data_IF_321226011726
#
_entry.id   IF_321226011726
#
_cell.length_a   1.000
_cell.length_b   1.000
_cell.length_c   1.000
_cell.angle_alpha   90.00
_cell.angle_beta   90.00
_cell.angle_gamma   90.00
#
_symmetry.space_group_name_H-M   'P 1'
#
loop_
_entity.id
_entity.type
_entity.pdbx_description
1 polymer ?
#
# COMPACT_ATOMS: atom_id res chain seq x y z
N UNK A 1 53.31 40.12 -9.04
CA UNK A 1 52.81 39.98 -8.22
C UNK A 1 51.98 39.13 -7.44
N UNK A 2 52.76 37.73 -6.98
CA UNK A 2 52.24 37.57 -5.60
C UNK A 2 51.11 37.24 -5.47
N UNK A 3 50.54 35.49 -4.58
CA UNK A 3 51.39 34.49 -4.21
C UNK A 3 50.88 33.20 -4.16
N UNK A 4 51.21 32.43 -3.86
CA UNK A 4 51.00 31.02 -3.45
C UNK A 4 50.58 31.23 -2.11
N UNK A 5 49.71 30.70 -1.67
CA UNK A 5 49.90 29.66 -0.30
C UNK A 5 49.72 28.49 0.00
N UNK A 6 50.59 27.14 0.57
CA UNK A 6 50.23 26.01 0.74
C UNK A 6 49.19 25.72 1.46
N UNK A 7 48.68 23.93 1.96
CA UNK A 7 47.80 23.36 3.38
C UNK A 7 46.47 23.38 3.18
N UNK A 8 46.09 22.24 3.53
CA UNK A 8 46.49 21.03 3.67
C UNK A 8 45.88 19.59 3.44
N UNK A 9 45.99 18.58 3.97
CA UNK A 9 46.12 16.97 3.45
C UNK A 9 44.62 16.93 4.65
N UNK A 10 43.83 16.43 3.99
CA UNK A 10 43.07 14.78 4.99
C UNK A 10 42.90 13.98 4.23
N UNK A 11 43.15 12.65 4.87
CA UNK A 11 43.32 11.31 4.50
C UNK A 11 41.73 10.75 4.90
N UNK A 12 41.45 9.42 4.92
CA UNK A 12 40.76 8.46 5.01
C UNK A 12 38.97 8.27 4.48
N UNK A 13 38.75 7.05 4.00
CA UNK A 13 38.91 5.51 4.22
C UNK A 13 38.32 5.03 2.99
N UNK A 14 38.65 4.13 2.96
CA UNK A 14 37.81 2.90 2.37
C UNK A 14 36.81 2.85 2.06
N UNK A 15 36.36 1.43 0.96
CA UNK A 15 36.35 0.46 0.64
C UNK A 15 36.11 -0.06 -1.02
N UNK A 16 36.88 -0.74 -1.85
CA UNK A 16 36.33 -1.17 -2.97
C UNK A 16 36.53 -3.02 -2.32
N UNK A 17 35.62 -3.80 -3.15
CA UNK A 17 34.86 -5.04 -2.93
C UNK A 17 35.34 -5.51 -4.58
N UNK A 18 36.35 -6.05 -4.86
CA UNK A 18 36.23 -7.30 -6.47
C UNK A 18 35.71 -8.33 -6.16
N UNK A 19 35.44 -8.78 -6.83
CA UNK A 19 35.07 -10.28 -7.24
C UNK A 19 35.83 -10.55 -8.71
N UNK A 20 36.36 -11.17 -8.77
CA UNK A 20 36.84 -11.88 -9.47
C UNK A 20 37.49 -13.47 -9.71
N UNK A 21 36.40 -13.53 -10.73
CA UNK A 21 36.44 -15.37 -10.70
C UNK A 21 37.75 -15.94 -11.48
N UNK A 22 37.65 -17.22 -10.54
CA UNK A 22 38.91 -17.90 -10.67
C UNK A 22 38.30 -19.01 -10.16
N UNK A 23 37.80 -20.71 -10.95
CA UNK A 23 38.50 -21.43 -11.52
C UNK A 23 37.41 -21.43 -13.03
N UNK A 24 38.14 -21.96 -13.95
CA UNK A 24 38.03 -22.80 -15.60
C UNK A 24 38.40 -24.70 -14.81
N UNK A 25 37.26 -24.94 -15.75
CA UNK A 25 37.74 -26.57 -15.90
C UNK A 25 36.36 -26.72 -16.98
N UNK A 26 36.43 -26.08 -18.06
CA UNK A 26 36.91 -27.93 -19.27
C UNK A 26 36.40 -28.62 -19.55
N UNK A 27 35.94 -28.82 -20.80
CA UNK A 27 35.15 -29.68 -22.11
C UNK A 27 33.87 -29.67 -22.38
N UNK A 28 33.70 -30.26 -23.35
CA UNK A 28 32.61 -30.22 -24.37
C UNK A 28 33.17 -31.77 -25.19
N UNK A 29 32.37 -32.20 -25.95
CA UNK A 29 31.18 -32.34 -26.22
C UNK A 29 30.40 -33.88 -25.88
N UNK A 30 29.09 -34.09 -26.91
CA UNK A 30 28.49 -35.32 -28.13
C UNK A 30 26.87 -35.97 -27.07
N UNK A 31 26.25 -35.67 -27.92
CA UNK A 31 25.13 -36.84 -28.36
C UNK A 31 23.92 -37.55 -27.42
N UNK A 32 22.86 -37.52 -27.64
CA UNK A 32 21.84 -38.54 -28.18
C UNK A 32 21.23 -39.17 -27.06
N UNK A 33 20.21 -39.27 -27.18
CA UNK A 33 18.82 -40.40 -26.67
C UNK A 33 17.76 -40.17 -25.76
N UNK A 34 16.93 -39.73 -26.11
CA UNK A 34 15.54 -40.45 -25.77
C UNK A 34 15.04 -41.23 -24.50
N UNK A 35 14.39 -40.96 -23.59
CA UNK A 35 12.94 -41.30 -24.19
C UNK A 35 11.63 -41.56 -22.68
N UNK A 36 10.59 -41.52 -22.94
CA UNK A 36 9.26 -41.42 -21.63
C UNK A 36 9.63 -42.06 -20.56
N UNK A 37 9.28 -41.47 -19.51
CA UNK A 37 7.92 -42.28 -18.57
C UNK A 37 7.74 -41.13 -17.90
N UNK A 38 6.62 -41.37 -17.29
CA UNK A 38 5.84 -40.73 -16.42
C UNK A 38 6.53 -40.99 -14.82
N UNK A 39 6.18 -40.25 -13.71
CA UNK A 39 5.86 -40.56 -12.59
C UNK A 39 5.67 -39.25 -12.05
N UNK A 40 4.92 -39.01 -10.73
CA UNK A 40 4.17 -37.96 -10.03
C UNK A 40 5.03 -37.02 -8.86
N UNK A 41 4.94 -36.36 -8.55
CA UNK A 41 5.17 -35.44 -7.59
C UNK A 41 5.08 -34.29 -7.68
N UNK A 42 3.64 -33.78 -6.50
CA UNK A 42 3.44 -33.20 -5.56
C UNK A 42 4.77 -31.78 -5.40
N UNK A 43 3.81 -30.28 -5.56
CA UNK A 43 4.46 -29.31 -5.39
C UNK A 43 2.88 -28.35 -4.20
N UNK A 44 3.11 -29.07 -3.24
CA UNK A 44 2.20 -28.49 -2.10
C UNK A 44 3.46 -27.57 -0.82
N UNK A 45 3.60 -26.43 -1.93
CA UNK A 45 4.52 -25.58 -0.98
C UNK A 45 3.95 -23.96 -1.39
N UNK A 46 3.33 -23.57 -0.65
CA UNK A 46 3.03 -21.93 -0.46
C UNK A 46 2.09 -21.67 0.78
N UNK A 47 1.50 -22.80 1.39
CA UNK A 47 0.48 -22.80 2.10
C UNK A 47 1.03 -22.02 3.76
N UNK A 48 2.61 -22.31 4.11
CA UNK A 48 2.53 -22.45 5.69
C UNK A 48 3.74 -21.73 5.49
N UNK A 49 4.02 -20.21 4.90
CA UNK A 49 4.76 -19.51 5.38
C UNK A 49 3.60 -17.82 5.79
N UNK A 50 2.72 -18.42 4.64
CA UNK A 50 1.94 -16.99 5.14
C UNK A 50 1.09 -16.52 5.95
N UNK A 51 0.94 -17.81 7.09
CA UNK A 51 -0.12 -18.15 7.94
C UNK A 51 0.47 -17.49 9.48
N UNK A 52 2.06 -16.98 9.59
CA UNK A 52 2.92 -16.71 10.59
C UNK A 52 3.18 -15.72 10.98
N UNK A 53 2.68 -14.46 9.85
CA UNK A 53 2.59 -12.86 10.42
C UNK A 53 1.30 -12.34 10.77
N UNK A 54 0.40 -12.93 10.74
CA UNK A 54 -0.67 -13.12 11.16
C UNK A 54 -1.00 -11.74 12.92
N UNK A 55 -0.23 -12.00 13.83
CA UNK A 55 0.08 -11.78 15.46
C UNK A 55 1.44 -10.68 15.84
N UNK A 56 2.12 -10.06 14.74
CA UNK A 56 3.22 -8.93 15.55
C UNK A 56 2.49 -7.82 15.56
N UNK A 57 1.60 -7.28 14.47
CA UNK A 57 0.98 -5.77 14.30
C UNK A 57 0.05 -5.41 15.84
N UNK A 58 -0.39 -6.08 16.64
CA UNK A 58 -1.12 -5.69 17.59
C UNK A 58 -0.37 -5.26 18.33
N UNK A 59 1.24 -5.90 18.79
CA UNK A 59 2.12 -5.58 19.23
C UNK A 59 3.08 -4.21 19.37
N UNK A 60 2.76 -4.15 17.69
CA UNK A 60 3.85 -2.89 17.15
C UNK A 60 3.11 -1.88 17.41
N UNK A 61 1.48 -1.48 17.29
CA UNK A 61 0.78 -0.74 17.85
C UNK A 61 1.29 -0.55 19.21
N UNK A 62 1.57 -0.89 20.46
CA UNK A 62 2.53 -0.14 21.54
C UNK A 62 3.31 0.65 21.15
N UNK A 63 4.43 1.30 20.17
CA UNK A 63 5.63 1.66 19.83
C UNK A 63 5.03 3.12 18.99
N UNK A 64 4.27 3.13 17.99
CA UNK A 64 3.79 4.28 17.34
C UNK A 64 2.59 5.05 17.98
N UNK A 65 3.17 6.43 18.95
CA UNK A 65 2.70 7.55 19.17
C UNK A 65 1.26 7.15 20.63
N UNK A 66 2.06 6.75 21.75
CA UNK A 66 1.06 7.03 22.61
C UNK A 66 0.66 8.40 22.73
N UNK A 67 -0.69 8.95 22.02
CA UNK A 67 -1.60 9.48 23.15
C UNK A 67 -2.13 8.05 23.90
N UNK A 68 -1.68 8.50 25.33
CA UNK A 68 -3.23 7.25 26.19
C UNK A 68 -4.04 8.36 26.32
N UNK A 69 -4.90 8.63 25.38
CA UNK A 69 -6.25 9.23 24.81
C UNK A 69 -7.10 7.87 25.25
N UNK A 70 -7.63 7.80 25.94
CA UNK A 70 -8.63 6.91 25.64
C UNK A 70 -9.46 7.64 24.90
N UNK A 71 -9.81 6.74 23.60
CA UNK A 71 -11.18 7.17 23.50
C UNK A 71 -12.44 7.57 23.95
N UNK A 72 -13.02 8.51 23.58
CA UNK A 72 -14.20 8.91 24.30
C UNK A 72 -15.16 8.08 23.36
N UNK A 73 -16.21 7.60 24.44
CA UNK A 73 -17.13 6.95 24.36
C UNK A 73 -18.09 7.40 22.80
N UNK A 74 -18.41 9.01 22.87
CA UNK A 74 -18.73 8.97 21.84
C UNK A 74 -18.42 9.11 20.82
N UNK A 75 -16.74 9.49 20.77
CA UNK A 75 -16.12 9.32 19.64
C UNK A 75 -16.41 8.02 18.81
N UNK A 76 -16.16 6.99 19.52
CA UNK A 76 -16.75 5.55 18.65
C UNK A 76 -17.73 5.35 18.10
N UNK A 77 -18.95 5.61 19.46
CA UNK A 77 -20.13 5.95 18.65
C UNK A 77 -20.30 6.07 17.10
N UNK A 78 -19.47 7.26 17.55
CA UNK A 78 -19.51 8.60 15.72
C UNK A 78 -19.22 7.49 14.95
N UNK A 79 -18.08 6.84 14.79
CA UNK A 79 -17.29 6.28 14.04
C UNK A 79 -18.52 4.71 13.64
N UNK A 80 -19.37 4.35 14.49
CA UNK A 80 -20.39 3.01 14.05
C UNK A 80 -21.44 3.99 12.71
N UNK A 81 -21.92 5.29 13.36
CA UNK A 81 -23.19 5.93 12.62
C UNK A 81 -22.98 5.65 10.77
N UNK A 82 -21.46 6.20 10.78
CA UNK A 82 -21.66 5.70 9.27
C UNK A 82 -20.26 5.41 9.15
N UNK A 83 -20.14 5.29 7.91
CA UNK A 83 -18.28 5.00 7.17
C UNK A 83 -17.85 6.78 6.81
N UNK A 84 -18.58 7.30 6.52
CA UNK A 84 -18.12 9.18 6.19
C UNK A 84 -17.80 9.58 7.82
N UNK A 85 -18.22 9.56 8.62
CA UNK A 85 -18.05 9.93 9.95
C UNK A 85 -16.83 9.28 10.47
N UNK A 86 -16.60 8.08 10.38
CA UNK A 86 -15.01 7.61 10.51
C UNK A 86 -14.35 7.95 10.07
N UNK A 87 -14.36 7.99 8.34
CA UNK A 87 -13.09 8.57 7.74
C UNK A 87 -13.08 10.48 7.89
N UNK A 88 -14.30 10.98 8.44
CA UNK A 88 -14.17 12.53 8.71
C UNK A 88 -12.96 12.51 10.04
N UNK A 89 -12.83 11.44 10.82
CA UNK A 89 -11.97 11.68 12.33
C UNK A 89 -10.60 11.26 11.71
N UNK A 90 -9.86 11.96 12.53
CA UNK A 90 -8.28 11.33 12.09
C UNK A 90 -7.88 10.16 12.91
N UNK A 91 -8.20 10.11 13.89
CA UNK A 91 -8.35 8.75 15.28
C UNK A 91 -8.71 7.54 14.20
N UNK A 92 -9.91 7.82 13.78
CA UNK A 92 -10.69 6.88 13.08
C UNK A 92 -10.26 6.32 11.75
N UNK A 93 -9.71 7.10 10.60
CA UNK A 93 -8.90 6.77 9.61
C UNK A 93 -7.74 5.71 10.13
N UNK A 94 -7.03 6.32 11.00
CA UNK A 94 -5.82 5.62 11.23
C UNK A 94 -5.84 4.61 12.12
N UNK A 95 -6.77 4.18 12.47
CA UNK A 95 -7.26 3.02 12.91
C UNK A 95 -8.01 2.17 12.07
N UNK A 96 -9.03 2.19 11.30
CA UNK A 96 -9.71 1.96 10.28
C UNK A 96 -8.67 1.14 8.99
N UNK A 97 -7.52 1.94 8.83
CA UNK A 97 -5.82 2.01 7.86
C UNK A 97 -5.51 0.80 8.53
N UNK A 98 -5.11 0.80 9.53
CA UNK A 98 -4.80 0.00 10.44
C UNK A 98 -5.33 -1.46 10.26
N UNK A 99 -6.80 -1.73 10.09
CA UNK A 99 -7.32 -2.55 10.13
C UNK A 99 -7.47 -3.37 8.52
N UNK A 100 -7.70 -2.30 7.90
CA UNK A 100 -7.25 -2.81 6.97
C UNK A 100 -6.09 -3.29 5.94
N UNK A 101 -5.14 -2.97 6.95
CA UNK A 101 -3.88 -3.14 6.80
C UNK A 101 -3.61 -4.40 6.89
N UNK A 102 -4.37 -4.89 7.71
CA UNK A 102 -3.88 -6.41 8.95
C UNK A 102 -5.17 -7.43 7.46
N UNK A 103 -6.09 -6.83 6.39
CA UNK A 103 -6.45 -7.80 6.27
C UNK A 103 -5.89 -7.39 4.54
N UNK A 104 -4.80 -6.77 4.21
CA UNK A 104 -4.32 -6.14 2.54
C UNK A 104 -5.08 -5.63 1.94
N UNK A 105 -5.67 -5.25 2.43
CA UNK A 105 -7.28 -4.10 1.26
C UNK A 105 -6.85 -2.75 1.69
N UNK A 106 -5.46 -1.99 2.40
CA UNK A 106 -5.46 -0.97 2.85
C UNK A 106 -5.11 0.22 1.40
N UNK A 107 -5.64 0.03 0.41
CA UNK A 107 -5.22 0.36 -0.98
C UNK A 107 -6.42 0.76 -1.49
N UNK A 108 -7.95 0.35 -1.25
CA UNK A 108 -9.03 0.78 -1.22
C UNK A 108 -9.24 2.20 -0.68
N UNK A 109 -8.78 2.55 0.95
CA UNK A 109 -8.53 3.58 1.46
C UNK A 109 -7.64 4.83 1.47
N UNK A 110 -6.53 4.35 0.71
CA UNK A 110 -5.72 5.07 0.03
C UNK A 110 -6.22 5.73 -1.21
N UNK A 111 -6.50 5.09 -2.00
CA UNK A 111 -7.45 5.40 -3.22
C UNK A 111 -8.39 6.56 -2.97
N UNK A 112 -9.37 5.85 -2.04
CA UNK A 112 -10.04 6.85 -1.76
C UNK A 112 -9.89 8.30 -1.08
N UNK A 113 -8.31 8.77 -0.49
CA UNK A 113 -8.31 9.38 0.02
C UNK A 113 -7.40 10.36 -1.21
N UNK A 114 -6.69 9.78 -1.57
CA UNK A 114 -5.48 10.47 -3.00
C UNK A 114 -6.63 10.79 -3.86
N UNK A 115 -7.84 10.30 -4.18
CA UNK A 115 -9.12 11.18 -4.63
C UNK A 115 -9.95 12.53 -4.49
N UNK A 116 -9.92 12.21 -2.64
CA UNK A 116 -10.41 13.46 -1.62
C UNK A 116 -9.37 14.90 -2.17
N UNK A 117 -8.11 14.41 -2.10
CA UNK A 117 -6.97 15.56 -2.59
C UNK A 117 -7.20 15.86 -3.69
N UNK A 118 -7.51 14.89 -4.83
CA UNK A 118 -7.28 14.99 -6.10
C UNK A 118 -8.54 16.15 -6.23
N UNK A 119 -9.51 16.25 -6.25
CA UNK A 119 -10.46 17.15 -5.98
C UNK A 119 -10.71 18.30 -5.21
N UNK A 120 -9.64 18.25 -4.72
CA UNK A 120 -9.21 19.64 -3.59
C UNK A 120 -8.01 20.12 -4.62
N UNK A 121 -7.57 19.89 -5.13
CA UNK A 121 -6.42 20.60 -6.39
C UNK A 121 -6.50 21.96 -6.60
N UNK A 122 -5.67 22.97 -5.97
CA UNK A 122 -5.39 24.32 -6.01
C UNK A 122 -5.55 24.73 -7.31
N UNK A 123 -4.74 24.02 -8.36
CA UNK A 123 -4.53 24.47 -9.90
C UNK A 123 -4.31 23.46 -10.78
N UNK A 124 -4.32 23.74 -12.04
CA UNK A 124 -4.10 22.68 -13.28
C UNK A 124 -2.74 21.73 -13.38
N UNK A 125 -2.15 22.13 -12.55
CA UNK A 125 -0.53 21.59 -12.71
C UNK A 125 -0.67 20.28 -11.53
N UNK A 126 -1.02 21.14 -10.04
CA UNK A 126 -1.53 19.85 -9.52
C UNK A 126 -1.88 18.78 -9.20
N UNK A 127 -3.34 19.34 -10.08
CA UNK A 127 -4.47 18.28 -10.81
C UNK A 127 -3.85 17.30 -11.64
N UNK A 128 -3.13 17.43 -12.94
CA UNK A 128 -2.64 16.94 -13.74
C UNK A 128 -1.34 15.98 -13.42
N UNK A 129 -0.41 16.23 -12.18
CA UNK A 129 0.28 15.57 -11.56
C UNK A 129 -0.55 14.26 -10.78
N UNK A 130 -1.55 14.82 -9.94
CA UNK A 130 -1.86 13.96 -9.31
C UNK A 130 -2.41 12.61 -9.65
N UNK A 131 -3.54 13.33 -11.10
CA UNK A 131 -4.06 12.32 -11.76
C UNK A 131 -3.51 11.40 -12.52
N UNK A 132 -1.72 11.82 -13.21
CA UNK A 132 -0.80 10.70 -13.47
C UNK A 132 -0.66 9.81 -12.64
N UNK A 133 0.06 10.16 -10.98
CA UNK A 133 0.10 9.76 -9.79
C UNK A 133 -1.13 8.46 -9.43
N UNK A 134 -2.29 8.88 -9.50
CA UNK A 134 -3.09 8.27 -9.11
C UNK A 134 -3.39 7.08 -10.30
N UNK A 135 -3.65 7.05 -11.62
CA UNK A 135 -3.91 6.48 -12.53
C UNK A 135 -2.53 5.53 -12.50
N UNK A 136 -0.76 5.45 -12.12
CA UNK A 136 -0.13 5.24 -12.30
C UNK A 136 -0.34 4.17 -11.04
N UNK A 137 -0.75 4.37 -9.84
CA UNK A 137 -0.60 3.90 -8.53
C UNK A 137 -1.96 3.07 -8.13
N UNK A 138 -2.83 3.32 -8.89
CA UNK A 138 -4.42 2.39 -8.36
C UNK A 138 -5.33 1.36 -9.35
N UNK A 139 -5.11 2.69 -10.90
CA UNK A 139 -5.88 2.48 -11.70
C UNK A 139 -5.64 1.58 -12.69
N UNK A 140 -4.38 1.84 -13.10
CA UNK A 140 -3.87 1.35 -14.33
C UNK A 140 -3.81 -0.42 -14.36
N UNK A 141 -3.87 -0.83 -15.25
CA UNK A 141 -3.96 -2.99 -14.85
C UNK A 141 -2.64 -2.86 -14.57
N UNK A 142 -1.78 -3.99 -13.68
CA UNK A 142 -1.29 -4.15 -12.95
C UNK A 142 -0.51 -3.36 -12.03
N UNK A 143 -0.91 -2.18 -11.99
CA UNK A 143 -0.77 -0.88 -11.45
C UNK A 143 -0.19 -2.11 -9.54
N UNK A 144 1.00 -1.15 -8.87
CA UNK A 144 1.40 -1.71 -7.68
C UNK A 144 0.46 -2.00 -6.52
N UNK A 145 -0.51 -0.91 -6.44
CA UNK A 145 -1.20 -0.81 -5.14
C UNK A 145 -3.18 -0.85 -6.13
N UNK A 146 -3.29 -1.66 -6.85
CA UNK A 146 -4.18 -1.75 -8.41
C UNK A 146 -5.94 -1.68 -7.17
N UNK A 147 -6.48 -1.40 -7.99
CA UNK A 147 -8.32 -1.40 -7.00
C UNK A 147 -9.10 -1.95 -7.38
N UNK A 148 -9.90 -3.08 -7.41
CA UNK A 148 -11.18 -3.39 -7.72
C UNK A 148 -11.88 -3.01 -8.40
N UNK A 149 -11.83 -2.58 -9.63
CA UNK A 149 -13.05 -2.11 -10.87
C UNK A 149 -13.45 -2.38 -11.48
N UNK A 150 -14.73 -2.55 -12.40
CA UNK A 150 -15.30 -3.19 -13.47
C UNK A 150 -14.73 -2.53 -14.56
N UNK A 151 -14.27 -3.37 -15.47
CA UNK A 151 -13.22 -2.45 -16.71
C UNK A 151 -13.99 -1.71 -17.10
N UNK A 152 -15.44 -1.84 -17.29
CA UNK A 152 -16.12 -0.13 -18.18
C UNK A 152 -15.75 1.08 -16.78
N UNK A 153 -16.13 0.89 -15.85
CA UNK A 153 -15.29 2.00 -15.01
C UNK A 153 -14.12 2.39 -14.68
N UNK A 154 -12.97 1.44 -14.75
CA UNK A 154 -11.78 1.89 -15.38
C UNK A 154 -11.49 2.24 -16.37
N UNK A 155 -11.86 1.80 -18.12
CA UNK A 155 -11.54 2.15 -19.07
C UNK A 155 -12.20 3.73 -19.20
N UNK A 156 -13.36 3.73 -18.31
CA UNK A 156 -13.72 5.63 -18.67
C UNK A 156 -12.72 6.35 -17.75
N UNK A 157 -12.52 6.18 -16.61
CA UNK A 157 -11.65 6.96 -15.73
C UNK A 157 -10.44 7.06 -16.33
N UNK A 158 -10.04 6.34 -17.04
CA UNK A 158 -8.60 6.57 -17.63
C UNK A 158 -8.51 7.00 -18.65
N UNK A 159 -10.31 7.37 -19.73
CA UNK A 159 -9.86 8.53 -20.61
C UNK A 159 -10.27 9.75 -20.35
N UNK A 160 -11.33 9.73 -18.85
CA UNK A 160 -11.29 11.02 -18.36
C UNK A 160 -9.83 11.17 -17.36
N UNK A 161 -9.00 10.54 -17.32
CA UNK A 161 -7.66 10.98 -16.99
C UNK A 161 -6.67 11.71 -17.97
N UNK A 162 -7.05 11.56 -19.48
CA UNK A 162 -6.43 12.11 -20.63
C UNK A 162 -6.48 13.95 -20.45
N UNK A 163 -7.75 13.88 -20.31
CA UNK A 163 -8.20 15.73 -19.92
C UNK A 163 -8.77 16.05 -18.40
N UNK A 164 -7.71 16.18 -17.37
CA UNK A 164 -8.19 15.72 -16.04
C UNK A 164 -9.13 17.10 -15.57
N UNK A 165 -10.25 16.80 -14.86
CA UNK A 165 -10.95 17.64 -14.37
C UNK A 165 -11.27 17.38 -12.65
N UNK A 166 -11.98 17.78 -12.32
CA UNK A 166 -12.19 17.39 -9.93
C UNK A 166 -13.23 16.70 -10.58
N UNK A 167 -13.87 15.91 -11.60
CA UNK A 167 -14.87 15.51 -11.23
C UNK A 167 -14.31 13.91 -12.06
N UNK A 168 -13.24 13.76 -12.71
CA UNK A 168 -12.83 12.80 -13.73
C UNK A 168 -12.43 11.26 -12.78
N UNK A 169 -12.10 11.29 -11.18
CA UNK A 169 -12.28 10.38 -10.57
C UNK A 169 -13.23 9.83 -9.98
N UNK A 170 -14.78 10.77 -10.22
CA UNK A 170 -15.99 10.38 -8.95
C UNK A 170 -17.03 9.25 -9.34
N UNK A 171 -16.51 8.62 -10.45
CA UNK A 171 -17.55 7.12 -10.31
C UNK A 171 -16.36 6.02 -9.75
N UNK A 172 -14.96 6.17 -10.14
CA UNK A 172 -14.28 5.01 -9.32
C UNK A 172 -14.01 5.43 -7.94
N UNK A 173 -14.12 6.37 -7.55
CA UNK A 173 -13.89 6.77 -6.11
C UNK A 173 -15.77 6.41 -5.61
N UNK A 174 -16.12 6.76 -6.07
CA UNK A 174 -18.24 6.21 -5.43
C UNK A 174 -17.95 4.74 -5.77
N UNK A 175 -17.28 3.96 -6.70
CA UNK A 175 -17.67 2.45 -6.34
C UNK A 175 -16.48 2.08 -5.29
N UNK A 176 -15.11 2.37 -5.30
CA UNK A 176 -14.31 2.21 -3.85
C UNK A 176 -14.94 2.57 -3.10
N UNK A 177 -15.83 3.89 -2.81
CA UNK A 177 -16.24 3.99 -1.10
C UNK A 177 -17.83 2.82 -0.71
N UNK A 178 -18.25 2.62 -1.88
CA UNK A 178 -19.19 1.80 -1.59
C UNK A 178 -18.60 -0.21 -1.46
N UNK A 179 -17.40 -0.25 -1.97
CA UNK A 179 -16.75 -1.45 -1.64
C UNK A 179 -16.26 -1.57 0.37
N UNK A 180 -15.95 -0.30 0.34
CA UNK A 180 -15.86 0.11 2.08
C UNK A 180 -16.31 0.21 2.76
N UNK A 181 -18.03 0.65 2.53
CA UNK A 181 -18.54 0.91 2.76
C UNK A 181 -19.46 -0.47 3.14
N UNK A 182 -19.61 -1.61 2.36
CA UNK A 182 -20.39 -2.68 2.07
C UNK A 182 -19.80 -3.60 2.51
N UNK A 183 -18.51 -3.74 2.92
CA UNK A 183 -17.50 -5.05 2.88
C UNK A 183 -16.35 -4.55 4.02
N UNK A 184 -16.06 -3.75 4.05
CA UNK A 184 -14.43 -3.28 4.97
C UNK A 184 -15.36 -2.79 6.23
N UNK A 185 -16.49 -2.00 6.11
CA UNK A 185 -16.75 -0.90 7.21
C UNK A 185 -17.03 -1.99 8.33
N UNK A 186 -18.30 -2.57 8.09
CA UNK A 186 -19.27 -3.48 8.78
C UNK A 186 -18.32 -4.84 9.60
N UNK A 187 -17.32 -5.01 8.59
CA UNK A 187 -16.41 -5.97 9.25
C UNK A 187 -14.84 -5.41 10.20
N UNK A 188 -14.69 -4.30 10.03
CA UNK A 188 -14.60 -3.38 11.10
C UNK A 188 -15.06 -2.78 12.07
N UNK A 189 -16.46 -2.84 12.33
CA UNK A 189 -16.88 -2.46 13.47
C UNK A 189 -17.50 -3.74 14.00
N UNK A 190 -17.20 -4.90 13.39
CA UNK A 190 -17.37 -6.50 14.41
C UNK A 190 -15.80 -7.20 14.71
N UNK A 191 -15.03 -6.44 14.29
CA UNK A 191 -13.70 -6.96 15.09
C UNK A 191 -13.52 -6.76 16.10
N UNK A 192 -12.14 -7.37 16.55
CA UNK A 192 -11.69 -7.46 17.83
C UNK A 192 -11.35 -6.32 18.38
N UNK A 193 -10.57 -5.62 17.03
CA UNK A 193 -9.93 -3.92 17.53
C UNK A 193 -11.20 -2.95 17.70
N UNK A 194 -11.94 -3.11 17.41
CA UNK A 194 -13.22 -1.90 17.41
C UNK A 194 -13.64 -2.36 18.80
N UNK A 195 -14.08 -3.50 19.07
CA UNK A 195 -14.83 -3.98 20.29
C UNK A 195 -13.84 -4.18 21.44
N UNK A 196 -12.43 -3.47 21.41
CA UNK A 196 -11.46 -3.55 22.44
C UNK A 196 -11.47 -2.06 22.67
N UNK A 197 -11.33 -1.30 22.01
CA UNK A 197 -11.51 0.28 22.42
C UNK A 197 -12.60 0.92 22.61
N UNK A 198 -13.96 -0.01 21.94
CA UNK A 198 -15.14 0.11 22.99
C UNK A 198 -15.12 0.26 24.38
N UNK A 199 -14.38 -1.17 24.84
CA UNK A 199 -14.37 -1.14 26.27
C UNK A 199 -13.52 -0.54 27.11
N UNK A 200 -12.33 -0.11 26.36
CA UNK A 200 -11.27 0.50 27.30
C UNK A 200 -11.95 2.47 27.24
N UNK A 201 -12.71 2.60 26.23
CA UNK A 201 -13.34 3.80 25.92
C UNK A 201 -13.79 4.36 28.02
N UNK A 202 -13.70 5.75 27.48
CA UNK A 202 -13.83 6.43 28.95
C UNK A 202 -15.60 6.55 28.90
#
# INVERSE_FOLDING_TARGET
>A
MSLHPHYARARLTAAKLHLKTLFSSSQSPTSSHSNLAATEQKNSATSTKERRSRLPFLKQWSQVGHSKGRFSREELESWSRSLSNLLSSRTGLSVFGAFLRSEFSEENLQFYLACEQYRHSSNNFSLQRRARDISATYIQPGAPREVNLDSKTRELTLELLQAPSHTSLSMAQKRIYSLLDTDCYPRFLQSQLYSSLLQDAD
#
